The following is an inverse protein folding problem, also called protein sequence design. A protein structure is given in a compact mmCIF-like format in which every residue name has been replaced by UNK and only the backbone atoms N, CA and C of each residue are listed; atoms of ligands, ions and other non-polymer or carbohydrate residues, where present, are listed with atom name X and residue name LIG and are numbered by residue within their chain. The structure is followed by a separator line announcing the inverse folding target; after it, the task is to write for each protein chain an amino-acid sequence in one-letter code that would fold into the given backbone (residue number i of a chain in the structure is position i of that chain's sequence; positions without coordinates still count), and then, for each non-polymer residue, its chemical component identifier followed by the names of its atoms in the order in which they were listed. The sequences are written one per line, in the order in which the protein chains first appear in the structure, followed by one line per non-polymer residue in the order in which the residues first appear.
data_IF_905506299721
#
_entry.id   IF_905506299721
#
_cell.length_a   1.000
_cell.length_b   1.000
_cell.length_c   1.000
_cell.angle_alpha   90.00
_cell.angle_beta   90.00
_cell.angle_gamma   90.00
#
_symmetry.space_group_name_H-M   'P 1'
#
loop_
_entity.id
_entity.type
_entity.pdbx_description
1 polymer ?
#
# COMPACT_ATOMS: atom_id res chain seq x y z
N UNK A 1 1.13 20.25 13.19
CA UNK A 1 0.13 21.28 13.55
C UNK A 1 -0.05 22.08 12.62
N UNK A 2 0.81 22.49 11.28
CA UNK A 2 0.84 23.12 10.32
C UNK A 2 -0.29 22.76 9.45
N UNK A 3 -0.88 21.62 8.98
CA UNK A 3 -2.08 21.40 8.09
C UNK A 3 -3.43 21.56 9.00
N UNK A 4 -3.60 21.20 10.13
CA UNK A 4 -5.04 21.61 10.75
C UNK A 4 -4.98 23.40 10.92
N UNK A 5 -4.00 24.09 11.08
CA UNK A 5 -4.14 25.46 11.18
C UNK A 5 -4.29 26.20 9.72
N UNK A 6 -4.13 25.52 8.45
CA UNK A 6 -4.52 25.78 7.00
C UNK A 6 -6.09 25.11 7.22
N UNK A 7 -6.76 24.00 7.59
CA UNK A 7 -8.17 23.79 7.90
C UNK A 7 -9.50 24.48 7.52
N UNK A 8 -8.85 26.29 7.83
CA UNK A 8 -9.82 27.24 8.11
C UNK A 8 -9.77 27.96 6.71
N UNK A 9 -8.61 27.39 5.44
CA UNK A 9 -8.43 27.75 4.12
C UNK A 9 -8.64 27.40 3.09
N UNK A 10 -9.62 25.96 3.52
CA UNK A 10 -10.20 24.91 2.20
C UNK A 10 -10.95 25.12 1.78
N UNK A 11 -11.39 25.74 0.56
CA UNK A 11 -12.44 26.19 -0.43
C UNK A 11 -13.20 24.79 -0.82
N UNK A 12 -14.25 24.70 -1.50
CA UNK A 12 -15.60 23.64 -1.85
C UNK A 12 -14.19 22.84 -2.73
N UNK A 13 -14.09 23.76 -4.14
CA UNK A 13 -13.63 22.89 -4.88
C UNK A 13 -12.07 22.63 -4.70
N UNK A 14 -11.39 23.07 -4.06
CA UNK A 14 -10.06 22.31 -2.78
C UNK A 14 -10.72 20.68 -2.54
N UNK A 15 -11.58 20.27 -1.77
CA UNK A 15 -12.30 19.68 -1.30
C UNK A 15 -12.84 18.27 -2.26
N UNK A 16 -13.74 19.18 -3.06
CA UNK A 16 -14.35 18.44 -4.15
C UNK A 16 -14.08 19.18 -5.72
N UNK A 17 -13.06 17.94 -6.45
CA UNK A 17 -12.40 18.83 -7.51
C UNK A 17 -13.64 18.63 -8.33
N UNK A 18 -13.81 19.29 -9.62
CA UNK A 18 -14.93 19.08 -11.03
C UNK A 18 -14.30 17.47 -11.51
N UNK A 19 -15.66 16.82 -11.37
CA UNK A 19 -15.38 15.50 -12.08
C UNK A 19 -15.31 15.28 -13.41
N UNK A 20 -15.71 16.80 -14.12
CA UNK A 20 -15.29 16.97 -15.86
C UNK A 20 -14.37 17.22 -15.98
N UNK A 21 -13.08 17.66 -14.96
CA UNK A 21 -11.82 17.50 -15.01
C UNK A 21 -10.96 16.77 -14.36
N UNK A 22 -11.19 15.43 -13.71
CA UNK A 22 -10.75 13.94 -13.76
C UNK A 22 -11.19 13.16 -14.69
N UNK A 23 -10.24 12.75 -15.39
CA UNK A 23 -10.41 11.22 -16.71
C UNK A 23 -10.58 10.71 -16.18
N UNK A 24 -11.89 9.63 -16.48
CA UNK A 24 -12.52 8.49 -15.78
C UNK A 24 -11.80 7.42 -16.05
N UNK A 25 -10.83 6.86 -14.65
CA UNK A 25 -10.30 5.72 -14.79
C UNK A 25 -11.23 4.55 -14.56
N UNK A 26 -11.35 3.67 -15.29
CA UNK A 26 -12.20 2.44 -15.62
C UNK A 26 -11.79 1.36 -14.26
N UNK A 27 -12.70 0.12 -13.44
CA UNK A 27 -14.26 0.42 -14.27
C UNK A 27 -15.25 -0.10 -13.09
N UNK A 28 -15.64 1.16 -12.55
CA UNK A 28 -16.97 1.40 -11.70
C UNK A 28 -17.40 2.71 -12.26
N UNK A 29 -17.23 3.24 -13.46
CA UNK A 29 -17.51 4.17 -14.13
C UNK A 29 -18.73 5.19 -12.92
N UNK A 30 -18.44 6.20 -12.80
CA UNK A 30 -20.21 6.90 -12.43
C UNK A 30 -20.63 6.77 -13.34
N UNK A 31 -22.30 6.37 -13.51
CA UNK A 31 -23.18 6.22 -15.08
C UNK A 31 -23.02 8.04 -15.24
N UNK A 32 -22.71 7.74 -16.77
CA UNK A 32 -22.96 8.78 -17.68
C UNK A 32 -23.81 9.80 -17.23
N UNK A 33 -23.98 11.17 -17.52
CA UNK A 33 -24.75 12.29 -16.94
C UNK A 33 -26.50 11.88 -17.51
N UNK A 34 -26.61 11.35 -18.51
CA UNK A 34 -27.26 11.48 -18.66
C UNK A 34 -28.17 9.77 -18.53
N UNK A 35 -27.51 8.93 -17.88
CA UNK A 35 -27.86 7.86 -16.91
C UNK A 35 -27.70 7.73 -15.51
N UNK A 36 -27.83 8.79 -15.13
CA UNK A 36 -27.79 8.84 -13.55
C UNK A 36 -29.34 8.16 -12.76
N UNK A 37 -29.07 7.43 -11.98
CA UNK A 37 -30.74 7.03 -11.47
C UNK A 37 -30.88 8.39 -10.10
N UNK A 38 -32.11 8.38 -9.72
CA UNK A 38 -32.21 9.24 -8.38
C UNK A 38 -31.67 9.33 -6.96
N UNK A 39 -30.24 8.27 -6.85
CA UNK A 39 -29.10 7.84 -5.88
C UNK A 39 -28.21 8.53 -6.45
N UNK A 40 -28.01 8.93 -7.88
CA UNK A 40 -26.75 9.36 -8.43
C UNK A 40 -26.66 10.76 -8.54
N UNK A 41 -27.69 11.74 -8.36
CA UNK A 41 -27.86 13.36 -8.30
C UNK A 41 -26.73 13.73 -7.25
N UNK A 42 -25.99 14.08 -7.81
CA UNK A 42 -24.86 15.72 -7.18
C UNK A 42 -26.11 16.02 -5.81
N UNK A 43 -25.29 15.58 -4.63
CA UNK A 43 -26.52 16.54 -3.80
C UNK A 43 -26.58 18.36 -4.52
N UNK A 44 -28.24 18.41 -3.77
CA UNK A 44 -28.33 19.89 -4.55
C UNK A 44 -27.19 21.19 -4.58
N UNK A 45 -26.20 20.45 -3.21
CA UNK A 45 -24.83 21.94 -3.14
C UNK A 45 -23.88 21.67 -3.56
N UNK A 46 -23.83 20.52 -4.48
CA UNK A 46 -23.06 20.19 -5.57
C UNK A 46 -23.19 20.30 -6.80
N UNK A 47 -24.07 20.81 -7.41
CA UNK A 47 -24.48 21.18 -8.58
C UNK A 47 -24.28 23.34 -8.77
N UNK A 48 -23.06 23.73 -8.62
CA UNK A 48 -23.43 25.32 -9.03
C UNK A 48 -23.26 25.32 -10.48
N UNK A 49 -24.55 25.19 -10.95
CA UNK A 49 -25.16 25.73 -12.13
C UNK A 49 -24.46 27.46 -11.96
N UNK A 50 -22.99 27.31 -12.67
CA UNK A 50 -22.92 28.88 -13.81
C UNK A 50 -23.86 28.78 -14.79
N UNK A 51 -24.87 29.21 -15.16
CA UNK A 51 -25.40 29.63 -16.05
C UNK A 51 -25.09 31.53 -16.08
N UNK A 52 -24.62 32.14 -17.47
CA UNK A 52 -24.30 33.21 -17.93
C UNK A 52 -25.56 34.06 -18.13
N UNK A 53 -26.14 34.43 -17.11
CA UNK A 53 -27.24 35.44 -17.34
C UNK A 53 -27.34 36.01 -16.35
N UNK A 54 -27.48 37.56 -16.13
CA UNK A 54 -28.04 38.35 -15.26
C UNK A 54 -26.93 39.12 -14.31
N UNK A 55 -26.54 40.20 -14.47
CA UNK A 55 -26.07 41.40 -13.59
C UNK A 55 -27.65 41.24 -12.45
N UNK A 56 -26.72 40.94 -11.21
CA UNK A 56 -27.94 41.80 -10.10
C UNK A 56 -27.33 40.94 -8.81
N UNK A 57 -26.37 41.42 -7.66
CA UNK A 57 -25.66 40.74 -6.39
C UNK A 57 -26.74 39.44 -6.06
N UNK A 58 -25.65 38.57 -6.44
CA UNK A 58 -25.63 36.74 -5.92
C UNK A 58 -24.39 36.87 -5.03
N UNK A 59 -25.11 37.10 -4.23
CA UNK A 59 -24.23 36.90 -2.63
C UNK A 59 -24.37 34.86 -2.34
N UNK A 60 -24.67 33.94 -3.71
CA UNK A 60 -24.68 32.95 -3.73
C UNK A 60 -23.30 31.97 -2.97
N UNK A 61 -23.67 32.11 -1.60
CA UNK A 61 -22.24 31.36 -0.90
C UNK A 61 -21.56 30.15 -1.34
N UNK A 62 -20.66 30.56 -1.12
CA UNK A 62 -19.08 29.74 -1.46
C UNK A 62 -19.53 28.96 -0.16
N UNK A 63 -20.79 27.73 0.00
CA UNK A 63 -20.79 26.84 1.20
C UNK A 63 -19.40 26.03 1.41
N UNK A 64 -18.89 26.60 2.56
CA UNK A 64 -17.56 26.15 3.19
C UNK A 64 -17.67 24.31 3.44
N UNK A 65 -16.57 23.63 3.02
CA UNK A 65 -16.56 22.44 3.25
C UNK A 65 -17.05 22.15 4.16
N UNK A 66 -17.87 21.04 5.19
CA UNK A 66 -18.25 20.67 6.56
C UNK A 66 -16.80 19.90 6.86
N UNK A 67 -16.44 20.09 8.29
CA UNK A 67 -15.59 19.77 8.94
C UNK A 67 -14.66 18.32 8.85
N UNK A 68 -16.06 17.44 8.52
CA UNK A 68 -15.31 15.92 7.67
C UNK A 68 -14.26 15.96 6.53
N UNK A 69 -15.53 16.78 5.51
CA UNK A 69 -14.51 16.57 4.40
C UNK A 69 -13.62 17.22 3.85
N UNK A 70 -12.87 18.72 5.22
CA UNK A 70 -11.79 19.44 5.09
C UNK A 70 -10.55 18.07 5.85
N UNK A 71 -11.27 17.49 6.90
CA UNK A 71 -9.82 16.36 7.76
C UNK A 71 -9.71 15.20 6.35
N UNK A 72 -10.53 14.84 5.68
CA UNK A 72 -10.74 14.15 4.65
C UNK A 72 -9.98 13.96 3.56
N UNK A 73 -9.84 15.21 3.50
CA UNK A 73 -8.76 15.88 2.42
C UNK A 73 -7.29 16.26 3.00
N UNK A 74 -7.21 16.64 3.96
CA UNK A 74 -6.00 16.66 4.32
C UNK A 74 -5.62 15.70 5.01
N UNK A 75 -5.63 14.47 5.28
CA UNK A 75 -5.66 13.67 5.26
C UNK A 75 -5.74 12.20 4.75
N UNK A 76 -5.86 12.46 3.42
CA UNK A 76 -6.58 11.70 2.24
C UNK A 76 -5.67 10.52 2.05
N UNK A 77 -4.01 10.78 1.85
CA UNK A 77 -3.25 9.97 2.15
C UNK A 77 -3.00 8.91 2.96
N UNK A 78 -3.01 9.57 3.97
CA UNK A 78 -2.35 8.59 5.32
C UNK A 78 -3.99 7.70 5.41
N UNK A 79 -4.97 8.07 5.12
CA UNK A 79 -6.22 7.75 4.79
C UNK A 79 -6.09 5.97 3.85
N UNK A 80 -6.07 6.50 2.97
CA UNK A 80 -5.62 5.64 1.44
C UNK A 80 -4.74 4.50 1.88
N UNK A 81 -3.49 4.67 2.65
CA UNK A 81 -2.19 3.54 3.85
C UNK A 81 -3.04 2.77 4.49
N UNK A 82 -4.10 3.39 5.25
CA UNK A 82 -4.79 3.03 6.40
C UNK A 82 -5.29 2.26 5.67
N UNK A 83 -6.20 2.37 4.73
CA UNK A 83 -7.42 1.32 3.99
C UNK A 83 -6.85 0.31 2.69
N UNK A 84 -5.66 0.63 2.63
CA UNK A 84 -4.93 0.08 1.63
C UNK A 84 -3.42 -1.10 2.72
N UNK A 85 -3.50 -1.16 3.26
CA UNK A 85 -3.14 -1.90 4.59
C UNK A 85 -4.02 -2.82 5.34
N UNK A 86 -5.08 -2.14 5.50
CA UNK A 86 -6.08 -2.87 6.46
C UNK A 86 -6.39 -4.12 5.21
N UNK A 87 -6.57 -3.70 4.03
CA UNK A 87 -7.02 -4.66 2.53
C UNK A 87 -6.30 -5.69 2.90
N UNK A 88 -5.00 -6.00 2.85
CA UNK A 88 -3.71 -6.53 2.71
C UNK A 88 -4.05 -7.88 4.06
N UNK A 89 -4.36 -7.32 5.48
CA UNK A 89 -3.91 -8.06 6.59
C UNK A 89 -5.69 -8.72 6.72
N UNK A 90 -6.85 -7.95 6.17
CA UNK A 90 -7.86 -8.55 5.90
C UNK A 90 -8.20 -9.48 5.00
N UNK A 91 -7.65 -9.79 4.00
CA UNK A 91 -7.54 -10.70 3.20
C UNK A 91 -6.69 -11.98 3.78
N UNK A 92 -5.42 -11.66 4.08
CA UNK A 92 -4.03 -12.36 4.46
C UNK A 92 -4.42 -12.97 5.68
N UNK A 93 -4.79 -12.14 6.62
CA UNK A 93 -4.84 -13.22 8.25
C UNK A 93 -6.11 -13.69 8.25
N UNK A 94 -7.00 -13.39 7.34
CA UNK A 94 -8.49 -14.01 7.27
C UNK A 94 -8.33 -15.19 6.28
N UNK A 95 -7.19 -15.09 5.16
CA UNK A 95 -7.59 -16.81 4.65
C UNK A 95 -6.43 -17.81 5.74
N UNK A 96 -5.68 -16.89 6.25
CA UNK A 96 -4.70 -17.41 7.84
C UNK A 96 -5.57 -18.63 8.49
N UNK A 97 -6.72 -18.13 8.81
CA UNK A 97 -7.41 -17.96 10.07
C UNK A 97 -8.92 -18.97 9.16
N UNK A 98 -9.40 -18.90 7.82
CA UNK A 98 -9.53 -19.76 7.11
C UNK A 98 -9.20 -21.27 6.82
N UNK A 99 -7.94 -21.23 6.29
CA UNK A 99 -7.44 -22.21 5.86
C UNK A 99 -6.71 -23.29 7.52
N UNK A 100 -6.44 -22.37 8.40
CA UNK A 100 -5.31 -23.30 9.69
C UNK A 100 -6.58 -23.46 10.58
N UNK A 101 -7.65 -22.89 11.27
CA UNK A 101 -8.64 -22.98 12.12
C UNK A 101 -9.80 -23.66 11.96
N UNK A 102 -9.71 -24.23 10.70
CA UNK A 102 -10.80 -25.70 10.49
C UNK A 102 -10.31 -26.95 11.04
N UNK A 103 -9.61 -26.64 12.52
CA UNK A 103 -9.26 -27.70 13.41
C UNK A 103 -10.72 -28.20 14.09
N UNK A 104 -10.57 -29.53 13.93
CA UNK A 104 -11.10 -31.13 14.79
C UNK A 104 -12.09 -30.73 15.69
N UNK A 105 -13.14 -31.54 15.01
CA UNK A 105 -14.03 -32.92 15.79
C UNK A 105 -13.79 -33.51 15.30
N UNK A 106 -13.64 -34.69 16.26
CA UNK A 106 -13.31 -36.70 16.43
C UNK A 106 -13.51 -37.04 15.24
N UNK A 107 -14.42 -36.64 14.18
CA UNK A 107 -14.90 -37.11 12.68
C UNK A 107 -14.50 -36.33 11.87
N UNK A 108 -13.95 -35.56 11.66
CA UNK A 108 -13.55 -34.98 10.46
C UNK A 108 -11.59 -35.19 9.90
N UNK A 109 -11.48 -35.93 8.86
CA UNK A 109 -9.82 -36.46 8.97
C UNK A 109 -9.36 -35.94 7.78
N UNK A 110 -10.06 -35.02 7.18
CA UNK A 110 -9.05 -34.24 6.01
C UNK A 110 -8.80 -32.84 5.98
N UNK A 111 -7.50 -32.96 6.41
CA UNK A 111 -6.79 -31.19 6.85
C UNK A 111 -6.95 -30.56 5.03
N UNK A 112 -7.36 -30.76 4.16
CA UNK A 112 -7.79 -30.56 2.70
C UNK A 112 -9.02 -29.94 2.57
N UNK A 113 -9.78 -29.70 3.56
CA UNK A 113 -11.28 -29.57 3.06
C UNK A 113 -11.34 -28.00 2.64
N UNK A 114 -10.85 -27.00 3.33
CA UNK A 114 -11.06 -25.82 3.20
C UNK A 114 -10.02 -24.81 2.35
N UNK A 115 -9.14 -25.12 2.07
CA UNK A 115 -7.47 -24.71 1.47
C UNK A 115 -6.32 -25.55 1.84
N UNK A 116 -5.31 -24.43 1.35
CA UNK A 116 -3.67 -24.51 0.79
C UNK A 116 -2.88 -23.64 0.66
N UNK A 117 -1.41 -24.11 1.52
CA UNK A 117 -0.47 -22.92 1.25
C UNK A 117 -0.97 -21.94 0.57
N UNK A 118 -1.29 -22.73 -0.94
CA UNK A 118 -1.03 -21.96 -1.89
C UNK A 118 -2.56 -21.35 -2.42
N UNK A 119 -3.78 -21.31 -1.73
CA UNK A 119 -4.68 -20.72 -1.33
C UNK A 119 -4.24 -19.53 -0.93
N UNK A 120 -3.55 -19.58 0.66
CA UNK A 120 -3.12 -18.73 1.31
C UNK A 120 -2.50 -17.54 0.44
N UNK A 121 -1.38 -17.80 -0.59
CA UNK A 121 -0.80 -17.07 -1.11
C UNK A 121 -1.61 -15.97 -2.23
N UNK A 122 -2.62 -16.64 -2.97
CA UNK A 122 -3.46 -16.28 -3.52
C UNK A 122 -4.53 -15.13 -3.17
N UNK A 123 -4.55 -15.79 -1.73
CA UNK A 123 -5.37 -14.93 -0.94
C UNK A 123 -4.90 -13.47 -0.44
N UNK A 124 -3.36 -13.36 -0.35
CA UNK A 124 -2.35 -12.41 0.05
C UNK A 124 -2.00 -11.98 -0.75
N UNK A 125 -2.10 -12.18 -2.24
CA UNK A 125 -1.97 -11.45 -3.27
C UNK A 125 -3.23 -10.56 -3.78
N UNK A 126 -3.74 -10.85 -3.66
CA UNK A 126 -5.16 -10.52 -3.69
C UNK A 126 -5.30 -9.33 -3.15
N UNK A 127 -5.23 -9.72 -1.38
CA UNK A 127 -5.35 -8.26 -0.81
C UNK A 127 -4.03 -7.33 -0.97
N UNK A 128 -3.05 -7.61 -1.53
CA UNK A 128 -2.04 -6.49 -2.13
C UNK A 128 -3.16 -5.42 -3.44
N UNK A 129 -3.27 -6.52 -4.10
CA UNK A 129 -3.87 -5.75 -5.70
C UNK A 129 -5.12 -5.10 -4.85
N UNK A 130 -5.92 -5.29 -3.98
CA UNK A 130 -7.43 -4.75 -3.70
C UNK A 130 -6.55 -3.43 -2.84
N UNK A 131 -5.62 -3.47 -2.26
CA UNK A 131 -5.10 -1.94 -1.67
C UNK A 131 -3.96 -1.31 -2.47
N UNK A 132 -4.06 -1.84 -3.52
CA UNK A 132 -2.81 -0.78 -4.63
C UNK A 132 -4.25 -0.07 -5.42
N UNK A 133 -5.27 -0.80 -5.88
CA UNK A 133 -6.72 -0.20 -6.75
C UNK A 133 -7.48 0.79 -5.82
N UNK A 134 -7.41 0.54 -3.94
CA UNK A 134 -7.81 1.42 -3.49
C UNK A 134 -7.31 2.57 -3.17
N UNK A 135 -5.87 2.36 -2.92
CA UNK A 135 -4.74 3.93 -2.90
C UNK A 135 -4.28 3.97 -3.42
N UNK A 136 -3.59 3.58 -4.67
CA UNK A 136 -2.86 3.84 -5.81
C UNK A 136 -3.10 5.39 -6.16
N UNK A 137 -4.40 5.47 -6.63
CA UNK A 137 -4.76 7.07 -6.75
C UNK A 137 -4.73 7.76 -6.33
N UNK A 138 -4.63 7.98 -4.69
CA UNK A 138 -4.43 8.90 -3.88
C UNK A 138 -3.20 8.96 -2.87
N UNK A 139 -2.52 7.97 -2.67
CA UNK A 139 -1.70 8.26 -2.20
C UNK A 139 -0.17 7.70 -2.82
N UNK A 140 -0.50 6.86 -3.92
CA UNK A 140 0.35 6.14 -4.69
C UNK A 140 0.72 4.47 -4.17
N UNK A 141 -0.45 3.91 -3.14
CA UNK A 141 -0.37 2.80 -2.91
C UNK A 141 0.55 2.41 -2.64
N UNK A 142 1.49 2.82 -1.11
CA UNK A 142 2.35 2.33 -1.05
C UNK A 142 2.71 1.09 -0.38
N UNK A 143 1.58 0.82 1.16
CA UNK A 143 1.05 0.56 1.65
C UNK A 143 1.90 -0.71 2.73
N UNK A 144 3.15 -0.42 2.59
CA UNK A 144 4.33 -1.09 3.05
C UNK A 144 5.36 -0.14 3.21
N UNK A 145 5.74 0.23 4.49
CA UNK A 145 7.05 0.79 5.30
C UNK A 145 8.41 0.78 4.26
N UNK A 146 9.13 -0.85 3.80
CA UNK A 146 9.95 -0.32 2.61
C UNK A 146 9.95 0.13 1.64
N UNK A 147 8.52 -0.26 1.20
CA UNK A 147 8.14 0.52 -0.27
C UNK A 147 8.46 2.28 -0.26
N UNK A 148 7.52 2.96 1.08
CA UNK A 148 8.00 4.07 1.26
C UNK A 148 9.30 4.69 1.62
N UNK A 149 9.92 3.95 1.59
CA UNK A 149 11.56 4.24 1.97
C UNK A 149 12.69 4.62 1.69
N UNK A 150 12.05 2.96 0.55
CA UNK A 150 12.57 3.00 -1.01
C UNK A 150 12.35 3.80 -2.21
N UNK A 151 11.17 4.61 -1.99
CA UNK A 151 10.77 5.33 -2.84
C UNK A 151 11.32 7.23 -2.48
N UNK A 152 11.31 6.81 -1.01
CA UNK A 152 12.20 8.46 -0.11
C UNK A 152 13.71 8.51 -1.00
N UNK A 153 14.23 7.02 -0.99
CA UNK A 153 15.62 7.44 -1.57
C UNK A 153 15.71 7.47 -3.22
N UNK A 154 14.71 6.67 -4.15
CA UNK A 154 14.98 6.58 -5.42
C UNK A 154 14.62 7.41 -6.31
N UNK A 155 13.29 8.16 -5.77
CA UNK A 155 12.11 8.66 -6.67
C UNK A 155 11.65 9.68 -6.07
N UNK A 156 12.64 10.60 -4.76
CA UNK A 156 11.74 11.52 -3.94
C UNK A 156 10.67 12.02 -3.23
N UNK A 157 10.00 10.65 -2.72
CA UNK A 157 9.24 10.74 -2.07
C UNK A 157 9.70 11.86 -0.80
N UNK A 158 8.64 12.62 -0.35
CA UNK A 158 9.09 13.56 0.68
C UNK A 158 9.15 12.97 1.93
N UNK A 159 10.43 13.18 2.56
CA UNK A 159 10.71 12.48 3.91
C UNK A 159 9.87 12.86 4.99
N UNK A 160 9.17 13.74 5.04
CA UNK A 160 8.47 14.12 5.77
C UNK A 160 7.14 13.30 5.92
N UNK A 161 6.61 12.47 4.87
CA UNK A 161 5.86 11.88 4.76
C UNK A 161 5.89 10.69 5.16
N UNK A 162 7.11 10.16 5.42
CA UNK A 162 7.23 8.89 5.63
C UNK A 162 6.63 8.27 6.75
N UNK A 163 6.91 8.72 7.92
CA UNK A 163 6.83 8.73 9.38
C UNK A 163 4.68 8.66 9.48
N UNK A 164 4.16 9.44 8.59
CA UNK A 164 2.53 9.67 8.88
C UNK A 164 1.99 8.24 7.95
N UNK A 165 2.72 8.23 7.34
CA UNK A 165 2.49 6.79 5.99
C UNK A 165 3.06 5.44 6.92
N UNK A 166 3.88 5.53 7.39
CA UNK A 166 3.96 4.46 8.44
C UNK A 166 2.81 3.68 9.43
N UNK A 167 2.55 4.82 10.29
CA UNK A 167 1.56 5.26 11.47
C UNK A 167 0.21 4.71 10.81
N UNK A 168 0.07 4.85 9.59
CA UNK A 168 -1.03 4.90 8.89
C UNK A 168 -1.42 3.66 8.77
N UNK A 169 -0.53 2.98 8.26
CA UNK A 169 0.07 1.32 7.42
C UNK A 169 -0.24 0.81 8.48
N UNK A 170 0.42 0.82 9.85
CA UNK A 170 0.60 0.09 10.97
C UNK A 170 -0.92 0.32 11.68
N UNK A 171 -1.55 1.50 11.73
CA UNK A 171 -3.11 1.49 12.53
C UNK A 171 -4.13 0.78 11.38
N UNK A 172 -3.90 0.75 9.81
CA UNK A 172 -4.90 0.13 9.20
C UNK A 172 -4.45 -1.94 9.37
N UNK A 173 -3.38 -2.11 9.41
CA UNK A 173 -2.67 -3.27 9.82
C UNK A 173 -3.23 -4.11 11.02
N UNK A 174 -3.30 -3.29 12.25
CA UNK A 174 -4.15 -3.67 13.20
C UNK A 174 -5.51 -3.59 13.45
N UNK A 175 -6.50 -2.45 12.85
CA UNK A 175 -7.53 -2.61 12.74
C UNK A 175 -8.16 -4.00 12.00
N UNK A 176 -7.25 -3.99 10.75
CA UNK A 176 -7.92 -5.45 9.62
C UNK A 176 -7.75 -6.78 11.21
N UNK A 177 -6.43 -6.75 11.81
CA UNK A 177 -6.53 -7.48 12.30
C UNK A 177 -6.81 -8.37 13.52
N UNK A 178 -7.46 -6.74 14.10
CA UNK A 178 -8.76 -6.95 15.41
C UNK A 178 -10.29 -7.80 14.89
N UNK A 179 -10.46 -6.89 13.33
CA UNK A 179 -11.62 -7.69 12.99
C UNK A 179 -11.65 -9.24 12.71
N UNK A 180 -10.87 -9.68 12.13
CA UNK A 180 -10.17 -11.03 11.51
C UNK A 180 -10.30 -11.41 12.66
N UNK A 181 -9.88 -11.45 13.98
CA UNK A 181 -9.65 -11.92 15.19
C UNK A 181 -10.85 -12.26 15.74
N UNK A 182 -11.58 -10.88 15.49
CA UNK A 182 -12.88 -10.59 16.37
C UNK A 182 -13.63 -11.72 15.46
N UNK A 183 -14.44 -11.59 14.27
CA UNK A 183 -14.67 -12.64 13.14
C UNK A 183 -14.93 -14.10 13.70
N UNK A 184 -13.33 -14.06 13.90
CA UNK A 184 -12.80 -15.63 14.15
C UNK A 184 -12.75 -16.14 15.46
N UNK A 185 -13.48 -14.92 16.39
CA UNK A 185 -13.12 -15.31 17.93
C UNK A 185 -13.42 -16.43 18.52
N UNK A 186 -14.84 -17.12 18.19
CA UNK A 186 -15.19 -18.99 18.28
C UNK A 186 -14.32 -20.01 18.20
N UNK A 187 -13.95 -19.76 16.90
CA UNK A 187 -13.00 -20.51 16.21
C UNK A 187 -11.48 -20.36 17.07
N UNK A 188 -10.86 -19.23 17.26
CA UNK A 188 -9.78 -19.44 17.50
C UNK A 188 -9.72 -20.27 19.06
N UNK A 189 -10.76 -19.75 20.14
CA UNK A 189 -10.86 -20.13 21.44
C UNK A 189 -11.39 -21.70 21.18
N UNK A 190 -11.70 -22.26 20.27
CA UNK A 190 -11.79 -23.67 20.41
C UNK A 190 -10.41 -24.66 20.21
N UNK A 191 -9.89 -23.68 19.22
CA UNK A 191 -8.31 -24.08 19.09
C UNK A 191 -7.51 -24.06 19.60
N UNK A 192 -7.49 -23.48 20.42
CA UNK A 192 -6.66 -23.10 21.48
C UNK A 192 -7.27 -23.73 22.59
N UNK A 193 -8.23 -24.42 22.84
CA UNK A 193 -8.78 -24.97 24.42
C UNK A 193 -9.12 -24.33 25.14
N UNK A 194 -9.92 -23.07 24.68
CA UNK A 194 -10.05 -21.79 25.35
C UNK A 194 -9.33 -20.55 25.53
N UNK A 195 -9.02 -20.09 26.72
CA UNK A 195 -8.65 -19.19 27.19
C UNK A 195 -6.82 -18.65 27.05
N UNK A 196 -6.44 -19.28 26.67
CA UNK A 196 -4.84 -19.79 26.06
C UNK A 196 -4.60 -18.70 24.76
N UNK A 197 -3.59 -17.56 25.15
CA UNK A 197 -3.60 -17.37 23.87
C UNK A 197 -1.63 -17.30 24.33
N UNK A 198 -0.75 -18.15 23.10
CA UNK A 198 0.04 -18.74 22.83
C UNK A 198 0.92 -18.17 21.58
N UNK A 199 2.30 -17.49 21.48
CA UNK A 199 2.63 -17.33 20.48
C UNK A 199 3.28 -18.20 19.50
N UNK A 200 3.81 -19.18 20.40
CA UNK A 200 4.25 -20.59 19.65
C UNK A 200 3.91 -21.74 19.96
N UNK A 201 4.44 -22.56 19.25
CA UNK A 201 3.65 -24.37 19.49
C UNK A 201 3.21 -24.48 18.57
N UNK A 202 2.64 -25.50 19.03
CA UNK A 202 1.35 -26.34 17.87
C UNK A 202 -0.11 -25.70 18.05
N UNK A 203 -0.04 -25.20 19.26
CA UNK A 203 -1.72 -25.16 19.37
C UNK A 203 -1.72 -23.35 19.03
N UNK A 204 -0.27 -22.42 18.98
CA UNK A 204 -0.53 -20.87 18.48
C UNK A 204 -1.36 -20.80 17.42
N UNK A 205 -2.31 -19.93 17.36
CA UNK A 205 -2.63 -19.52 16.26
C UNK A 205 -2.14 -17.84 15.83
N UNK A 206 -1.03 -17.33 16.40
CA UNK A 206 -0.25 -15.97 16.14
C UNK A 206 0.28 -15.83 14.79
N UNK A 207 1.06 -16.92 14.79
CA UNK A 207 1.46 -17.18 12.48
C UNK A 207 0.24 -16.84 12.19
N UNK A 208 -1.41 -17.18 11.71
CA UNK A 208 -2.29 -16.74 11.22
C UNK A 208 -2.33 -15.24 10.73
N UNK A 209 -1.57 -14.05 12.01
CA UNK A 209 -1.73 -13.11 11.74
C UNK A 209 -0.55 -11.97 11.51
N UNK A 210 0.90 -12.84 12.47
CA UNK A 210 2.06 -12.21 11.49
C UNK A 210 2.68 -13.37 11.65
N UNK A 211 4.28 -12.96 11.18
CA UNK A 211 5.05 -13.56 10.40
C UNK A 211 6.17 -14.67 12.05
N UNK A 212 6.32 -15.76 12.15
CA UNK A 212 7.67 -16.26 13.00
C UNK A 212 8.30 -16.88 11.76
N UNK A 213 9.90 -16.99 12.31
CA UNK A 213 10.71 -18.17 11.57
C UNK A 213 10.22 -19.43 11.57
N UNK A 214 10.59 -20.18 10.75
CA UNK A 214 10.10 -21.56 10.70
C UNK A 214 11.24 -22.24 11.50
N UNK A 215 10.74 -23.47 12.39
CA UNK A 215 11.42 -24.02 12.97
C UNK A 215 13.16 -24.69 12.21
N UNK A 216 13.92 -24.40 13.26
CA UNK A 216 15.52 -24.79 13.10
C UNK A 216 16.30 -24.09 12.19
N UNK A 217 15.07 -22.77 11.46
CA UNK A 217 16.24 -21.83 10.53
C UNK A 217 16.82 -20.81 11.45
N UNK A 218 17.71 -20.81 10.68
CA UNK A 218 19.31 -19.86 11.67
C UNK A 218 18.67 -18.35 11.48
N UNK A 219 18.91 -17.36 12.73
CA UNK A 219 18.60 -15.84 12.77
C UNK A 219 19.32 -15.17 11.38
N UNK A 220 20.29 -15.84 10.61
CA UNK A 220 20.89 -15.35 9.60
C UNK A 220 20.37 -15.79 8.68
N UNK A 221 20.05 -16.60 8.06
CA UNK A 221 19.07 -17.54 7.27
C UNK A 221 17.31 -17.03 7.04
N UNK A 222 17.08 -16.90 8.37
CA UNK A 222 15.78 -16.01 8.08
C UNK A 222 16.09 -14.46 7.50
N UNK A 223 17.06 -13.77 8.42
CA UNK A 223 17.29 -12.46 7.93
C UNK A 223 17.23 -12.10 6.40
N UNK A 224 18.26 -13.04 5.63
CA UNK A 224 18.33 -13.39 3.91
C UNK A 224 17.39 -13.28 3.46
N UNK A 225 16.53 -14.27 4.27
CA UNK A 225 15.48 -15.16 3.45
C UNK A 225 14.14 -13.45 3.29
N UNK A 226 13.88 -12.86 3.99
CA UNK A 226 13.22 -11.46 3.79
C UNK A 226 14.17 -10.44 3.16
N UNK A 227 15.48 -10.50 3.63
CA UNK A 227 16.27 -9.50 2.84
C UNK A 227 16.02 -9.75 1.39
N UNK A 228 16.13 -11.02 0.49
CA UNK A 228 15.86 -11.33 -0.32
C UNK A 228 14.13 -11.30 -1.42
N UNK A 229 13.44 -11.89 -0.42
CA UNK A 229 12.28 -11.14 -1.02
C UNK A 229 11.80 -10.17 -0.88
N UNK A 230 11.75 -9.23 0.04
CA UNK A 230 11.62 -7.52 -0.27
C UNK A 230 13.10 -6.81 -1.09
N UNK A 231 13.86 -7.55 -1.44
CA UNK A 231 14.68 -7.02 -2.61
C UNK A 231 14.16 -7.46 -4.31
N UNK A 232 14.00 -8.64 -4.24
CA UNK A 232 12.92 -8.96 -5.54
C UNK A 232 11.32 -8.06 -5.30
N UNK A 233 10.70 -7.93 -4.55
CA UNK A 233 9.65 -6.66 -4.64
C UNK A 233 9.94 -5.66 -5.09
N UNK A 234 10.89 -4.98 -4.68
CA UNK A 234 11.27 -3.40 -5.00
C UNK A 234 11.99 -3.42 -5.89
N UNK A 235 12.48 -4.46 -6.54
CA UNK A 235 13.76 -4.61 -8.23
C UNK A 235 11.98 -4.79 -8.82
N UNK A 236 10.87 -5.37 -8.75
CA UNK A 236 10.26 -5.62 -10.11
C UNK A 236 8.89 -4.55 -10.07
N UNK A 237 8.64 -4.03 -8.19
CA UNK A 237 7.73 -2.61 -8.18
C UNK A 237 8.27 -1.35 -8.70
N UNK A 238 9.72 -1.09 -8.82
CA UNK A 238 10.56 -0.43 -9.74
C UNK A 238 10.01 -0.22 -11.17
N UNK A 239 10.38 -1.48 -11.93
CA UNK A 239 10.29 -2.05 -13.12
C UNK A 239 8.82 -1.80 -13.72
N UNK A 240 7.98 -2.39 -12.97
CA UNK A 240 6.55 -1.45 -13.01
C UNK A 240 5.83 -0.37 -12.62
N UNK A 241 6.75 0.69 -12.14
CA UNK A 241 6.63 2.29 -12.13
C UNK A 241 7.47 2.74 -13.46
N UNK A 242 7.96 2.38 -14.10
CA UNK A 242 9.18 2.59 -14.97
C UNK A 242 8.32 3.20 -16.30
N UNK A 243 7.91 3.99 -16.76
CA UNK A 243 7.77 4.49 -18.02
C UNK A 243 7.87 4.20 -19.26
N UNK A 244 9.50 4.18 -19.12
CA UNK A 244 10.25 3.45 -20.20
C UNK A 244 10.50 2.24 -20.44
N UNK A 245 9.88 1.67 -19.33
CA UNK A 245 10.06 0.35 -19.36
C UNK A 245 8.55 -0.72 -19.90
N UNK A 246 8.39 -1.48 -19.98
CA UNK A 246 6.85 -2.32 -19.86
C UNK A 246 6.18 -1.85 -18.51
N UNK A 247 5.53 -0.84 -18.09
CA UNK A 247 4.76 -0.01 -17.67
C UNK A 247 3.20 -0.93 -17.78
N UNK A 248 2.66 -1.74 -16.89
CA UNK A 248 1.11 -2.27 -16.89
C UNK A 248 0.30 -0.84 -17.32
N UNK A 249 -0.22 -1.08 -18.38
CA UNK A 249 -1.49 -0.22 -19.12
C UNK A 249 -2.40 0.34 -17.67
N UNK A 250 -2.79 1.64 -17.64
CA UNK A 250 -3.26 2.36 -16.54
C UNK A 250 -4.84 1.45 -16.19
N UNK A 251 -4.34 1.24 -15.19
CA UNK A 251 -5.80 0.18 -13.85
C UNK A 251 -5.44 -1.04 -14.27
N UNK A 252 -4.37 -1.54 -14.75
CA UNK A 252 -3.62 -2.90 -14.92
C UNK A 252 -2.82 -3.34 -13.38
N UNK A 253 -2.11 -2.15 -13.13
CA UNK A 253 -0.79 -2.19 -11.96
C UNK A 253 -1.53 -3.08 -11.26
N UNK A 254 -2.52 -3.21 -10.48
CA UNK A 254 -3.07 -4.01 -9.35
C UNK A 254 -2.74 -5.67 -9.88
N UNK A 255 -2.97 -6.07 -10.91
CA UNK A 255 -2.95 -7.07 -11.42
C UNK A 255 -1.72 -7.58 -11.52
N UNK A 256 -0.58 -6.65 -12.11
CA UNK A 256 1.08 -6.89 -12.12
C UNK A 256 1.30 -7.32 -10.91
N UNK A 257 1.23 -6.84 -9.42
CA UNK A 257 0.96 -6.65 -8.09
C UNK A 257 0.51 -7.91 -7.80
N UNK A 258 -0.35 -8.02 -8.24
CA UNK A 258 -0.85 -9.78 -7.55
C UNK A 258 0.19 -10.68 -8.03
N UNK A 259 0.48 -10.50 -9.43
CA UNK A 259 1.46 -11.44 -10.06
C UNK A 259 2.50 -11.55 -8.96
N UNK A 260 3.33 -10.37 -8.59
CA UNK A 260 4.72 -10.62 -8.33
C UNK A 260 4.33 -10.84 -6.52
N UNK A 261 3.56 -10.83 -5.97
CA UNK A 261 3.33 -11.46 -4.79
C UNK A 261 2.90 -12.52 -4.50
N UNK A 262 2.06 -13.58 -5.49
CA UNK A 262 2.09 -14.34 -5.49
C UNK A 262 3.19 -15.28 -5.87
N UNK A 263 4.12 -15.19 -6.75
CA UNK A 263 5.20 -15.44 -6.91
C UNK A 263 6.25 -15.46 -5.95
N UNK A 264 6.35 -14.35 -4.82
CA UNK A 264 7.13 -14.61 -3.89
C UNK A 264 6.91 -15.25 -2.81
N UNK A 265 5.20 -14.92 -2.70
CA UNK A 265 4.72 -15.68 -1.63
C UNK A 265 4.93 -17.17 -1.84
N UNK A 266 4.73 -17.51 -2.99
CA UNK A 266 5.03 -19.23 -3.61
C UNK A 266 6.01 -19.36 -3.66
N UNK A 267 7.35 -19.10 -3.51
CA UNK A 267 8.84 -18.99 -3.68
C UNK A 267 9.49 -19.46 -2.81
N UNK A 268 9.60 -17.82 -2.14
CA UNK A 268 10.08 -17.69 -0.92
C UNK A 268 9.48 -17.09 -0.20
N UNK A 269 8.48 -18.30 0.19
CA UNK A 269 7.40 -17.83 1.52
C UNK A 269 7.72 -18.89 2.46
N UNK A 270 8.46 -19.89 2.57
CA UNK A 270 8.41 -20.89 3.67
C UNK A 270 9.03 -20.76 4.67
N UNK A 271 10.50 -19.98 4.60
CA UNK A 271 11.04 -19.37 5.38
C UNK A 271 10.58 -18.84 6.58
N UNK A 272 10.06 -17.52 6.20
CA UNK A 272 9.40 -16.55 7.20
C UNK A 272 8.00 -15.78 7.19
N UNK A 273 7.31 -16.69 6.05
CA UNK A 273 6.20 -16.08 6.04
C UNK A 273 6.15 -14.69 5.11
N UNK A 274 7.27 -14.30 4.63
CA UNK A 274 7.55 -13.33 3.47
C UNK A 274 6.86 -12.05 4.21
N UNK A 275 7.01 -11.57 5.56
CA UNK A 275 6.72 -10.33 5.87
C UNK A 275 6.58 -9.03 4.71
N UNK A 276 8.28 -8.77 4.28
CA UNK A 276 8.33 -7.86 3.20
C UNK A 276 7.64 -6.47 3.78
N UNK A 277 7.07 -6.30 4.99
CA UNK A 277 6.48 -5.60 5.35
C UNK A 277 6.29 -5.25 6.74
N UNK A 278 6.61 -4.62 7.22
CA UNK A 278 7.03 -4.12 8.81
C UNK A 278 5.71 -3.56 9.60
N UNK A 279 4.85 -3.31 8.52
CA UNK A 279 3.70 -2.81 9.36
C UNK A 279 3.23 -3.88 9.02
N UNK A 280 2.54 -4.26 7.84
CA UNK A 280 2.01 -6.18 8.01
C UNK A 280 2.08 -6.81 8.70
N UNK A 281 3.28 -7.15 9.17
CA UNK A 281 3.79 -7.39 10.68
C UNK A 281 3.40 -7.09 12.16
N UNK A 282 3.97 -5.90 12.29
CA UNK A 282 3.85 -4.81 13.40
C UNK A 282 2.33 -4.52 13.91
N UNK A 283 1.74 -4.44 12.98
CA UNK A 283 0.32 -4.10 13.35
C UNK A 283 -0.71 -5.33 13.88
N UNK A 284 -0.44 -6.51 13.51
CA UNK A 284 -1.13 -7.78 13.46
C UNK A 284 -0.81 -8.19 15.22
N UNK A 285 0.72 -7.73 15.30
CA UNK A 285 1.04 -7.76 16.77
C UNK A 285 0.57 -6.77 17.98
N UNK A 286 0.46 -5.67 17.57
CA UNK A 286 -0.30 -4.47 18.62
C UNK A 286 -1.81 -5.55 18.68
N UNK A 287 -2.34 -5.94 17.69
CA UNK A 287 -3.95 -6.21 17.46
C UNK A 287 -3.72 -7.61 18.50
N UNK A 288 -2.58 -8.35 18.66
CA UNK A 288 -3.02 -9.96 19.27
C UNK A 288 -2.32 -9.48 20.63
N UNK A 289 -1.75 -8.64 20.93
CA UNK A 289 -0.93 -8.02 22.05
C UNK A 289 -2.17 -7.49 23.23
N UNK A 290 -3.40 -6.90 22.56
CA UNK A 290 -4.70 -6.12 22.89
C UNK A 290 -5.20 -6.98 22.80
N UNK A 291 -5.46 -8.01 22.70
CA UNK A 291 -6.48 -9.69 22.90
C UNK A 291 -6.04 -10.48 23.67
N UNK A 292 -5.06 -10.28 24.26
CA UNK A 292 -4.34 -10.89 25.83
C UNK A 292 -3.15 -11.99 25.29
N UNK A 293 -2.57 -12.29 23.85
CA UNK A 293 -0.98 -12.96 23.50
C UNK A 293 0.32 -12.21 24.56
N UNK A 294 0.05 -11.61 24.99
CA UNK A 294 1.00 -11.09 26.00
C UNK A 294 1.96 -10.35 25.37
N UNK A 295 3.03 -10.32 26.42
CA UNK A 295 4.38 -9.48 25.38
C UNK A 295 5.18 -10.10 25.05
N UNK A 296 5.18 -12.12 25.07
CA UNK A 296 5.94 -12.83 23.67
C UNK A 296 5.46 -12.76 22.57
N UNK A 297 4.84 -11.86 21.90
CA UNK A 297 4.59 -11.21 19.94
C UNK A 297 5.59 -10.26 20.04
N UNK A 298 6.02 -8.98 20.88
CA UNK A 298 7.41 -8.58 20.94
C UNK A 298 8.42 -9.32 21.21
N UNK A 299 9.05 -10.49 22.29
CA UNK A 299 9.91 -10.15 22.39
C UNK A 299 10.58 -11.79 21.89
N UNK A 300 9.91 -12.90 21.10
CA UNK A 300 9.96 -13.80 20.68
C UNK A 300 11.50 -14.14 19.81
N UNK A 301 12.13 -14.64 19.86
CA UNK A 301 13.11 -14.87 18.42
C UNK A 301 14.08 -12.99 18.26
N UNK A 302 14.43 -13.47 19.91
CA UNK A 302 15.78 -12.14 20.09
C UNK A 302 14.59 -10.71 19.34
N UNK A 303 13.82 -10.28 19.46
CA UNK A 303 12.87 -9.30 19.11
C UNK A 303 12.80 -9.14 17.58
N UNK A 304 12.35 -10.62 16.90
CA UNK A 304 12.29 -10.81 15.54
C UNK A 304 11.53 -9.34 14.79
N UNK A 305 10.42 -9.07 15.54
CA UNK A 305 9.82 -8.07 14.34
C UNK A 305 10.75 -6.96 14.04
N UNK A 306 11.63 -6.70 14.74
CA UNK A 306 12.64 -5.62 14.54
C UNK A 306 13.79 -5.73 13.46
N UNK A 307 14.26 -7.09 13.32
CA UNK A 307 15.69 -7.13 13.24
C UNK A 307 15.34 -7.68 11.66
N UNK A 308 14.06 -8.52 11.13
CA UNK A 308 13.94 -9.23 10.33
C UNK A 308 12.41 -8.27 9.41
N UNK A 309 11.37 -8.61 9.84
CA UNK A 309 10.45 -7.90 9.31
C UNK A 309 10.36 -6.14 8.75
N UNK A 310 11.13 -5.88 9.84
CA UNK A 310 11.63 -3.97 9.85
C UNK A 310 13.60 -3.86 9.11
N UNK A 311 13.67 -4.19 9.64
CA UNK A 311 15.32 -3.78 9.23
C UNK A 311 15.66 -5.01 8.04
N UNK A 312 15.82 -6.05 8.15
CA UNK A 312 15.86 -6.89 6.63
C UNK A 312 14.70 -6.63 5.56
N UNK A 313 13.72 -6.52 5.81
CA UNK A 313 13.13 -5.77 4.48
C UNK A 313 13.60 -4.28 3.86
N UNK A 314 13.77 -3.47 4.94
CA UNK A 314 14.17 -2.24 4.35
C UNK A 314 15.25 -2.18 3.50
N UNK A 315 16.31 -2.93 4.01
CA UNK A 315 17.92 -2.67 3.85
C UNK A 315 17.20 -3.71 2.55
N UNK A 316 16.54 -5.20 2.16
CA UNK A 316 16.13 -5.54 0.95
C UNK A 316 16.06 -4.91 -0.01
N UNK A 317 14.56 -4.11 0.57
CA UNK A 317 14.44 -3.22 -0.62
C UNK A 317 14.91 -2.23 -1.43
N UNK A 318 16.16 -1.28 0.13
CA UNK A 318 16.73 -0.80 -0.60
C UNK A 318 18.08 -1.17 -1.91
N UNK A 319 18.33 -2.50 -1.52
CA UNK A 319 18.91 -3.37 -2.73
C UNK A 319 18.71 -3.22 -3.55
N UNK A 320 17.28 -3.99 -3.87
CA UNK A 320 16.73 -4.03 -4.77
C UNK A 320 16.42 -2.68 -5.89
N UNK A 321 15.81 -2.07 -4.78
CA UNK A 321 15.84 -0.52 -5.75
C UNK A 321 16.96 -0.34 -6.34
N UNK A 322 17.92 -0.36 -5.90
CA UNK A 322 19.57 0.01 -6.13
C UNK A 322 19.60 -0.56 -7.48
N UNK A 323 19.36 -1.94 -7.44
CA UNK A 323 19.76 -2.92 -8.36
C UNK A 323 19.04 -2.91 -9.75
N UNK A 324 17.97 -2.22 -9.76
CA UNK A 324 17.15 -1.87 -10.60
C UNK A 324 17.65 -0.49 -11.22
N UNK A 325 18.29 0.36 -10.51
CA UNK A 325 18.23 1.91 -10.98
C UNK A 325 20.07 1.98 -11.47
N UNK A 326 21.08 0.82 -10.90
CA UNK A 326 22.24 0.74 -11.13
C UNK A 326 22.34 0.30 -12.66
N UNK A 327 20.89 -0.93 -12.96
CA UNK A 327 21.52 -1.53 -14.31
C UNK A 327 20.07 -1.75 -15.18
N UNK A 328 19.26 -1.21 -15.11
CA UNK A 328 17.95 -0.88 -15.65
C UNK A 328 17.37 0.08 -16.27
N UNK A 329 17.51 1.20 -14.94
CA UNK A 329 16.62 2.32 -15.06
C UNK A 329 17.72 3.49 -15.90
N UNK A 330 17.42 4.24 -16.50
CA UNK A 330 17.67 5.68 -17.33
C UNK A 330 17.15 6.71 -16.36
N UNK A 331 16.55 7.10 -16.02
CA UNK A 331 15.96 8.28 -15.57
C UNK A 331 16.86 9.06 -14.55
N UNK A 332 16.69 10.13 -14.62
CA UNK A 332 17.69 11.46 -14.48
C UNK A 332 17.09 11.98 -12.42
N UNK A 333 16.41 11.42 -12.16
CA UNK A 333 15.93 11.17 -10.04
C UNK A 333 16.32 10.55 -9.80
N UNK A 334 16.83 9.22 -10.09
CA UNK A 334 17.78 8.52 -9.82
C UNK A 334 19.21 8.82 -9.22
N UNK A 335 19.11 8.18 -8.07
CA UNK A 335 20.77 9.00 -7.53
C UNK A 335 21.87 8.35 -8.32
N UNK A 336 21.89 6.92 -9.22
CA UNK A 336 22.70 6.63 -10.26
C UNK A 336 22.65 7.23 -11.52
N UNK A 337 21.87 8.17 -11.74
CA UNK A 337 21.51 8.32 -12.82
C UNK A 337 21.36 10.20 -13.14
N UNK A 338 22.13 10.89 -11.57
CA UNK A 338 22.21 11.90 -11.58
C UNK A 338 23.26 12.18 -13.16
N UNK A 339 22.95 13.31 -14.01
CA UNK A 339 23.92 14.37 -14.67
C UNK A 339 24.96 15.13 -13.84
N UNK A 340 26.45 14.84 -14.25
CA UNK A 340 27.20 15.63 -13.65
C UNK A 340 26.98 17.05 -13.94
N UNK A 341 27.22 18.02 -13.08
CA UNK A 341 27.05 19.33 -13.42
C UNK A 341 28.58 20.06 -14.22
N UNK A 342 28.52 19.86 -15.63
CA UNK A 342 30.03 20.20 -16.43
C UNK A 342 29.76 21.74 -16.14
N UNK A 343 30.86 22.57 -15.19
CA UNK A 343 31.16 23.61 -15.02
C UNK A 343 32.64 23.73 -16.35
N UNK A 344 31.90 24.01 -17.82
CA UNK A 344 32.70 24.38 -18.47
C UNK A 344 33.02 23.68 -19.93
N UNK A 345 32.29 23.78 -20.53
CA UNK A 345 32.24 22.51 -21.82
C UNK A 345 31.11 22.79 -23.13
N UNK A 346 31.26 23.33 -24.21
CA UNK A 346 30.09 23.35 -24.99
C UNK A 346 29.43 24.78 -25.30
N UNK A 347 29.87 25.68 -25.57
CA UNK A 347 28.83 26.90 -26.19
C UNK A 347 27.76 26.66 -26.88
N UNK A 348 26.97 26.67 -26.30
CA UNK A 348 24.74 26.91 -27.99
C UNK A 348 25.92 26.76 -29.15
N UNK A 349 25.04 25.43 -29.69
CA UNK A 349 24.93 25.97 -30.97
C UNK A 349 23.77 26.38 -30.95
N UNK A 350 24.11 28.16 -31.27
CA UNK A 350 22.70 28.75 -31.84
C UNK A 350 22.32 27.69 -33.02
N UNK A 351 21.55 27.77 -33.28
CA UNK A 351 20.30 27.17 -34.57
C UNK A 351 20.14 28.74 -34.69
N UNK A 352 21.08 29.23 -35.75
CA UNK A 352 21.06 30.62 -36.68
C UNK A 352 19.76 30.34 -37.74
N UNK A 353 18.72 30.58 -37.29
CA UNK A 353 17.42 30.79 -38.14
C UNK A 353 18.21 32.47 -39.31
N UNK A 354 18.87 31.56 -40.41
CA UNK A 354 19.16 31.83 -41.20
C UNK A 354 18.32 31.25 -42.74
N UNK A 355 17.30 31.70 -42.70
CA UNK A 355 16.39 31.21 -43.75
C UNK A 355 15.14 32.29 -44.24
N UNK A 356 15.71 33.90 -44.11
CA UNK A 356 15.05 34.84 -44.67
C UNK A 356 16.11 35.85 -45.28
N UNK A 357 16.22 35.52 -46.26
CA UNK A 357 16.25 36.63 -47.48
C UNK A 357 16.39 36.48 -48.97
N UNK A 358 15.39 36.91 -49.66
CA UNK A 358 14.53 37.30 -50.98
C UNK A 358 15.74 36.71 -52.30
N UNK A 359 14.67 35.79 -52.90
CA UNK A 359 15.32 36.49 -54.31
C UNK A 359 13.71 36.78 -55.17
N UNK A 360 13.36 38.19 -55.30
CA UNK A 360 12.92 38.72 -56.33
C UNK A 360 13.18 38.25 -57.46
N UNK A 361 12.25 37.60 -58.79
CA UNK A 361 12.54 37.35 -59.97
C UNK A 361 11.18 37.17 -60.33
#
# INVERSE_FOLDING_TARGET
MTRLANRGQLSQRDVHPDPSAAEPLLPASAPLPHEATRLHKPPRWWSGTTSPSSTLGDASGQREPNSWAKVRHLYREELAEFFGTFLILLFGAGVECQVNLHYHGADTRDVAAYGSYFQGRLAWAAGVAMAVWVSGGISGGHCNPSVTVALALFRGFPRRKIIPFVVAQTLGATAASLLVYANNLTNIARFQGGAARTVKGLGSTAPFFFTLPAPELSYASAFFSEFLATAVLLFVVFALADTANLKPPKGAQPFAMFIVLLGIGASLGYNTGYAINGARDTGPRIALWLVGYGSEVWTHDAWYWAWNPWLSSILGGAVGAATYDAFLYTGQDSPFNRPKVVRGGYGAIQVTSDDEIESSA
#
